data_IF_615683338793
#
_entry.id   IF_615683338793
#
_cell.length_a   1.000
_cell.length_b   1.000
_cell.length_c   1.000
_cell.angle_alpha   90.00
_cell.angle_beta   90.00
_cell.angle_gamma   90.00
#
_symmetry.space_group_name_H-M   'P 1'
#
loop_
_entity.id
_entity.type
_entity.pdbx_description
1 polymer ?
#
# COMPACT_ATOMS: atom_id res chain seq x y z
N UNK A 1 22.87 13.62 -22.46
CA UNK A 1 22.08 11.89 -21.69
C UNK A 1 20.49 12.75 -21.62
N UNK A 2 19.41 12.22 -21.89
CA UNK A 2 18.16 11.99 -21.32
C UNK A 2 18.04 12.41 -20.18
N UNK A 3 17.79 13.78 -19.88
CA UNK A 3 17.77 14.02 -18.44
C UNK A 3 17.03 13.41 -17.47
N UNK A 4 17.90 13.16 -16.64
CA UNK A 4 17.22 12.53 -15.44
C UNK A 4 15.90 12.70 -14.97
N UNK A 5 14.73 11.61 -15.00
CA UNK A 5 13.45 11.94 -15.21
C UNK A 5 13.26 11.94 -13.54
N UNK A 6 12.88 13.18 -13.05
CA UNK A 6 12.69 13.59 -11.47
C UNK A 6 11.02 12.52 -11.28
N UNK A 7 11.39 11.61 -10.44
CA UNK A 7 10.46 10.84 -9.70
C UNK A 7 9.45 11.29 -9.20
N UNK A 8 8.04 11.99 -9.42
CA UNK A 8 7.37 12.75 -8.68
C UNK A 8 5.67 12.05 -8.47
N UNK A 9 5.76 11.99 -7.47
CA UNK A 9 4.31 11.40 -6.87
C UNK A 9 3.64 12.75 -6.89
N UNK A 10 2.39 12.87 -7.65
CA UNK A 10 1.46 14.00 -7.78
C UNK A 10 0.32 13.34 -6.98
N UNK A 11 -0.30 14.63 -6.47
CA UNK A 11 -1.54 14.09 -5.64
C UNK A 11 -2.61 15.26 -5.91
N UNK A 12 -3.66 15.53 -6.02
CA UNK A 12 -4.98 16.29 -5.82
C UNK A 12 -5.94 15.61 -4.65
N UNK A 13 -6.35 16.64 -3.90
CA UNK A 13 -7.22 16.95 -3.09
C UNK A 13 -9.00 16.55 -3.46
N UNK A 14 -9.64 15.78 -3.34
CA UNK A 14 -11.16 15.91 -3.48
C UNK A 14 -11.55 16.37 -2.71
N UNK A 15 -11.46 16.65 -1.63
CA UNK A 15 -12.60 17.30 -0.34
C UNK A 15 -11.45 18.23 0.37
N UNK A 16 -12.17 19.12 1.28
CA UNK A 16 -11.56 19.95 2.45
C UNK A 16 -11.22 18.86 3.33
N UNK A 17 -11.62 17.47 3.35
CA UNK A 17 -11.45 16.40 4.43
C UNK A 17 -10.13 16.12 4.12
N UNK A 18 -9.33 16.04 2.78
CA UNK A 18 -8.29 15.22 2.57
C UNK A 18 -6.76 16.10 3.41
N UNK A 19 -6.07 15.36 3.51
CA UNK A 19 -4.48 15.66 4.24
C UNK A 19 -3.41 15.08 3.17
N UNK A 20 -2.95 16.25 3.28
CA UNK A 20 -1.63 16.09 2.31
C UNK A 20 -1.02 14.60 2.31
N UNK A 21 -0.31 14.05 1.81
CA UNK A 21 0.53 12.53 2.08
C UNK A 21 2.08 13.72 2.17
N UNK A 22 2.66 12.42 3.68
CA UNK A 22 3.71 13.23 4.57
C UNK A 22 4.45 12.00 4.15
N UNK A 23 5.85 12.59 4.67
CA UNK A 23 6.67 11.36 5.11
C UNK A 23 7.17 11.95 6.89
N UNK A 24 7.18 10.40 7.62
CA UNK A 24 8.02 10.48 9.13
C UNK A 24 9.12 10.82 9.31
N UNK A 25 10.08 10.49 8.29
CA UNK A 25 11.60 10.71 8.21
C UNK A 25 12.14 10.85 6.28
N UNK A 26 13.60 11.80 6.64
CA UNK A 26 13.56 11.81 5.24
C UNK A 26 13.81 11.07 4.58
N UNK A 27 13.78 9.67 5.07
CA UNK A 27 14.73 8.00 4.64
C UNK A 27 13.29 7.12 4.63
N UNK A 28 12.20 7.66 4.86
CA UNK A 28 10.65 6.65 4.91
C UNK A 28 10.65 6.65 3.16
N UNK A 29 10.24 4.97 3.44
CA UNK A 29 9.92 4.52 2.19
C UNK A 29 8.52 4.78 1.24
N UNK A 30 7.47 5.02 2.78
CA UNK A 30 6.03 5.53 2.37
C UNK A 30 5.74 6.70 2.94
N UNK A 31 4.67 7.51 2.24
CA UNK A 31 4.08 9.05 2.69
C UNK A 31 2.58 8.29 3.55
N UNK A 32 2.58 8.94 4.69
CA UNK A 32 1.46 8.28 5.80
C UNK A 32 -0.11 9.03 4.37
N UNK A 33 -0.68 8.09 4.81
CA UNK A 33 -2.62 8.65 4.73
C UNK A 33 -2.93 8.55 5.76
N UNK A 34 -3.81 9.80 5.55
CA UNK A 34 -4.28 10.05 7.00
C UNK A 34 -6.44 9.43 6.31
N UNK A 35 -6.78 9.32 7.45
CA UNK A 35 -8.37 9.47 7.08
C UNK A 35 -8.91 10.33 6.64
N UNK A 36 -9.95 10.63 6.06
CA UNK A 36 -10.82 11.37 5.47
C UNK A 36 -12.28 11.91 6.78
N UNK A 37 -12.49 10.79 7.25
CA UNK A 37 -13.72 10.43 7.48
C UNK A 37 -13.35 9.81 9.29
N UNK A 38 -14.30 10.12 10.35
CA UNK A 38 -14.10 9.15 11.21
C UNK A 38 -14.73 7.38 10.73
N UNK A 39 -14.11 6.60 11.38
CA UNK A 39 -14.48 4.99 10.73
C UNK A 39 -14.11 4.21 11.79
N UNK A 40 -15.40 3.46 12.43
CA UNK A 40 -14.93 2.03 12.85
C UNK A 40 -14.54 1.49 12.38
N UNK A 41 -13.53 0.28 12.41
CA UNK A 41 -13.00 -1.09 11.73
C UNK A 41 -13.68 -2.02 12.86
N UNK A 42 -15.03 -2.97 12.77
CA UNK A 42 -15.37 -3.96 13.35
C UNK A 42 -14.18 -4.83 13.94
N UNK A 43 -14.18 -5.53 14.96
CA UNK A 43 -13.86 -6.55 15.55
C UNK A 43 -13.45 -7.40 14.54
N UNK A 44 -12.40 -8.71 14.19
CA UNK A 44 -12.03 -9.59 13.23
C UNK A 44 -13.50 -9.00 11.97
N UNK A 45 -13.27 -7.90 11.62
CA UNK A 45 -13.71 -7.71 10.57
C UNK A 45 -12.57 -6.08 9.56
N UNK A 46 -13.70 -5.72 8.61
CA UNK A 46 -12.83 -4.88 7.43
C UNK A 46 -13.68 -3.33 7.54
N UNK A 47 -13.06 -2.48 6.82
CA UNK A 47 -13.76 -1.55 6.35
C UNK A 47 -12.85 -0.71 5.89
N UNK A 48 -13.12 0.00 4.65
CA UNK A 48 -13.04 1.01 3.44
C UNK A 48 -12.67 2.37 4.08
N UNK A 49 -11.45 2.77 4.39
CA UNK A 49 -10.98 4.06 4.76
C UNK A 49 -10.67 4.99 3.25
N UNK A 50 -11.36 5.84 3.19
CA UNK A 50 -11.21 7.02 2.12
C UNK A 50 -9.84 7.83 2.76
N UNK A 51 -9.56 8.45 1.63
CA UNK A 51 -8.14 9.42 2.00
C UNK A 51 -8.87 10.80 1.34
N UNK A 52 -9.69 10.69 0.70
CA UNK A 52 -10.11 11.80 -0.39
C UNK A 52 -9.50 12.13 -1.32
N UNK A 53 -7.86 11.62 -1.75
CA UNK A 53 -6.98 11.65 -2.28
C UNK A 53 -7.04 10.95 -3.64
N UNK A 54 -6.91 11.67 -4.88
CA UNK A 54 -6.55 11.12 -6.11
C UNK A 54 -4.47 10.90 -6.22
N UNK A 55 -4.36 10.23 -6.71
CA UNK A 55 -2.56 9.93 -6.94
C UNK A 55 -2.57 9.92 -8.61
N UNK A 56 -1.37 10.36 -8.91
CA UNK A 56 -0.34 9.68 -10.18
C UNK A 56 0.76 9.67 -9.48
N UNK A 57 0.96 8.19 -9.61
CA UNK A 57 2.04 7.84 -9.11
C UNK A 57 3.50 7.70 -10.13
N UNK A 58 4.49 8.02 -9.87
CA UNK A 58 5.64 7.78 -11.11
C UNK A 58 5.51 7.02 -12.21
N UNK A 59 5.78 7.45 -13.41
CA UNK A 59 6.12 6.19 -14.67
C UNK A 59 6.99 5.16 -13.84
N UNK A 60 6.44 3.73 -14.41
CA UNK A 60 7.44 2.26 -14.09
C UNK A 60 7.52 1.96 -12.52
N UNK A 61 6.27 2.84 -11.91
CA UNK A 61 5.75 2.45 -10.44
C UNK A 61 4.14 2.36 -10.26
N UNK A 62 3.91 1.22 -8.99
CA UNK A 62 2.42 1.21 -9.10
C UNK A 62 2.61 2.12 -7.39
N UNK A 63 1.51 2.03 -6.77
CA UNK A 63 1.15 2.82 -4.90
C UNK A 63 1.14 1.15 -4.53
N UNK A 64 1.79 1.17 -3.65
CA UNK A 64 1.25 -0.23 -2.50
C UNK A 64 1.08 0.86 -1.39
N UNK A 65 -0.47 0.50 -1.03
CA UNK A 65 -0.93 1.06 0.19
C UNK A 65 -0.21 -0.01 1.28
N UNK A 66 0.55 -0.09 2.26
CA UNK A 66 1.09 -0.62 3.19
C UNK A 66 1.25 -0.24 4.87
N UNK A 67 0.57 -1.52 5.08
CA UNK A 67 0.34 -0.80 6.94
C UNK A 67 1.67 -0.24 7.62
N UNK A 68 0.89 0.31 9.12
CA UNK A 68 1.78 0.91 9.66
C UNK A 68 1.97 -0.15 10.54
N UNK A 69 3.95 -0.24 11.21
CA UNK A 69 4.03 -0.93 12.20
C UNK A 69 3.59 -1.15 13.52
N UNK A 70 2.97 0.59 14.23
CA UNK A 70 2.53 0.69 15.09
C UNK A 70 1.13 0.59 15.89
N UNK A 71 0.20 0.39 14.19
CA UNK A 71 -1.04 -0.05 14.19
C UNK A 71 -1.34 -1.48 14.25
N UNK A 72 -0.23 -2.63 13.84
CA UNK A 72 -0.36 -3.67 13.18
C UNK A 72 0.32 -3.93 14.73
N UNK A 73 1.58 -3.28 15.43
CA UNK A 73 1.56 -4.16 16.87
C UNK A 73 0.68 -4.00 17.84
N UNK A 74 0.31 -2.69 18.05
CA UNK A 74 -0.72 -2.00 19.24
C UNK A 74 -2.25 -2.70 18.82
N UNK A 75 -2.82 -2.49 17.65
CA UNK A 75 -4.27 -3.22 17.13
C UNK A 75 -4.16 -3.60 16.79
N UNK A 76 -3.96 -4.56 16.04
CA UNK A 76 -3.87 -5.87 15.54
C UNK A 76 -4.49 -5.52 13.92
N UNK A 77 -3.75 -4.36 13.12
CA UNK A 77 -4.60 -3.67 12.12
C UNK A 77 -3.45 -3.80 11.00
N UNK A 78 -4.10 -4.60 9.93
CA UNK A 78 -3.63 -4.97 8.91
C UNK A 78 -4.17 -4.22 7.76
N UNK A 79 -3.38 -4.04 6.68
CA UNK A 79 -3.65 -3.68 5.42
C UNK A 79 -4.08 -4.51 4.27
N UNK A 80 -5.29 -4.67 3.61
CA UNK A 80 -5.52 -5.61 2.36
C UNK A 80 -5.72 -4.81 1.04
N UNK A 81 -5.49 -5.76 0.35
CA UNK A 81 -5.60 -5.17 -1.16
C UNK A 81 -4.34 -4.21 -1.89
N UNK A 82 -4.58 -3.22 -1.38
CA UNK A 82 -3.25 -1.54 -1.46
C UNK A 82 -2.52 -1.93 -2.41
N UNK A 83 -3.19 -2.54 -3.55
CA UNK A 83 -2.34 -1.99 -4.82
C UNK A 83 -3.44 -0.93 -5.92
N UNK A 84 -2.33 0.09 -6.01
CA UNK A 84 -2.63 1.21 -6.94
C UNK A 84 -2.20 1.31 -8.13
N UNK A 85 -2.78 1.13 -8.93
CA UNK A 85 -2.14 1.11 -10.02
C UNK A 85 -1.80 2.24 -10.76
N UNK A 86 -0.78 2.99 -12.03
CA UNK A 86 -0.47 4.06 -12.63
C UNK A 86 -1.62 4.64 -12.93
N UNK A 87 -2.29 3.82 -13.48
CA UNK A 87 -3.25 4.99 -14.48
C UNK A 87 -4.97 5.45 -13.39
N UNK A 88 -5.06 4.47 -12.82
CA UNK A 88 -5.78 5.09 -11.31
C UNK A 88 -6.02 6.42 -10.75
N UNK A 89 -7.06 7.14 -11.20
CA UNK A 89 -7.59 8.63 -10.69
C UNK A 89 -8.65 8.63 -9.62
N UNK A 90 -9.10 7.64 -9.42
CA UNK A 90 -10.42 7.57 -8.39
C UNK A 90 -9.76 8.13 -6.89
N UNK A 91 -10.29 7.88 -5.99
CA UNK A 91 -9.96 8.18 -4.60
C UNK A 91 -9.40 6.50 -4.10
N UNK A 92 -8.61 7.66 -3.53
CA UNK A 92 -7.77 6.46 -2.84
C UNK A 92 -8.10 5.73 -1.75
N UNK A 93 -8.59 4.71 -1.47
CA UNK A 93 -9.22 4.12 -0.57
C UNK A 93 -8.32 3.12 0.53
N UNK A 94 -7.98 2.84 1.52
CA UNK A 94 -7.57 2.05 2.49
C UNK A 94 -8.54 0.88 2.77
N UNK A 95 -8.14 -0.57 2.55
CA UNK A 95 -8.33 -1.24 3.15
C UNK A 95 -7.96 -1.62 4.40
N UNK A 96 -8.91 -1.43 5.69
CA UNK A 96 -8.40 -2.35 6.96
C UNK A 96 -9.12 -2.91 7.62
N UNK A 97 -7.99 -4.38 7.81
CA UNK A 97 -8.24 -5.69 8.73
C UNK A 97 -8.25 -5.42 9.81
N UNK A 98 -8.79 -5.65 10.93
CA UNK A 98 -8.57 -6.05 12.09
C UNK A 98 -8.75 -7.23 12.78
N UNK A 99 -7.78 -7.37 13.15
CA UNK A 99 -7.51 -8.85 13.87
C UNK A 99 -7.73 -8.85 15.29
N UNK A 100 -8.50 -8.21 15.95
CA UNK A 100 -8.35 -8.03 17.63
C UNK A 100 -9.61 -8.42 17.74
N UNK A 101 -10.68 -8.85 18.92
CA UNK A 101 -11.29 -8.69 19.03
C UNK A 101 -12.00 -7.94 19.81
N UNK A 102 -11.64 -6.04 19.45
CA UNK A 102 -12.39 -5.08 19.62
C UNK A 102 -12.17 -4.30 18.90
N UNK A 103 -13.13 -3.66 18.65
CA UNK A 103 -13.36 -2.45 17.36
C UNK A 103 -12.33 -1.45 17.29
N UNK A 104 -11.87 -1.31 16.07
CA UNK A 104 -10.43 0.05 16.24
C UNK A 104 -11.00 1.45 15.58
N UNK A 105 -11.38 2.52 16.63
CA UNK A 105 -11.64 3.34 16.18
C UNK A 105 -10.58 4.55 15.72
N UNK A 106 -11.31 4.85 14.60
CA UNK A 106 -9.73 5.82 13.57
C UNK A 106 -10.75 6.91 13.45
N UNK A 107 -10.57 8.40 13.82
CA UNK A 107 -10.41 9.52 13.43
C UNK A 107 -10.51 10.14 12.19
N UNK A 108 -10.78 11.48 12.28
CA UNK A 108 -10.21 11.94 10.69
C UNK A 108 -9.26 12.85 11.14
N UNK A 109 -8.15 12.34 10.12
CA UNK A 109 -6.72 12.67 10.66
C UNK A 109 -6.28 12.23 10.47
N UNK A 110 -6.36 11.10 11.29
CA UNK A 110 -5.51 9.79 11.98
C UNK A 110 -4.69 9.33 10.89
N UNK A 111 -3.57 8.76 10.97
CA UNK A 111 -2.42 7.74 9.89
C UNK A 111 -2.90 6.74 10.36
N UNK A 112 -3.18 6.07 8.43
CA UNK A 112 -3.99 4.41 8.82
C UNK A 112 -3.09 3.96 8.25
N UNK A 113 -2.34 4.22 7.10
CA UNK A 113 -1.44 3.40 6.61
C UNK A 113 -0.67 4.45 5.59
N UNK A 114 0.15 3.79 4.93
CA UNK A 114 2.01 4.39 3.98
C UNK A 114 1.48 4.21 2.61
N UNK A 115 1.61 4.81 1.64
CA UNK A 115 2.06 4.92 0.64
C UNK A 115 3.41 4.97 0.00
N UNK A 116 3.65 3.69 -0.88
CA UNK A 116 5.07 3.64 -1.61
C UNK A 116 5.18 3.07 -2.61
N UNK A 117 5.78 4.79 -3.52
CA UNK A 117 5.86 4.15 -4.81
C UNK A 117 7.06 2.26 -5.17
N UNK A 118 6.72 1.86 -5.56
CA UNK A 118 7.18 0.84 -5.73
C UNK A 118 7.42 0.61 -7.31
N UNK A 119 8.77 0.31 -7.85
CA UNK A 119 9.25 0.21 -8.71
C UNK A 119 8.32 -1.45 -9.27
N UNK A 120 7.89 -1.52 -11.01
CA UNK A 120 8.11 -2.32 -11.29
C UNK A 120 8.14 -2.24 -12.86
N UNK A 121 8.25 -3.69 -13.75
CA UNK A 121 8.39 -3.55 -15.30
C UNK A 121 7.11 -3.98 -15.32
N UNK A 122 6.59 -3.92 -16.84
CA UNK A 122 5.35 -3.89 -17.54
C UNK A 122 6.05 -5.30 -18.51
N UNK A 123 6.27 -6.04 -18.19
CA UNK A 123 6.48 -7.51 -19.61
C UNK A 123 5.57 -7.41 -20.25
N UNK A 124 6.01 -7.89 -21.80
CA UNK A 124 4.94 -8.73 -22.40
C UNK A 124 4.87 -10.11 -22.03
N UNK A 125 3.43 -10.65 -22.09
CA UNK A 125 3.47 -12.28 -21.97
C UNK A 125 4.01 -13.27 -23.00
N UNK A 126 4.69 -14.09 -22.70
CA UNK A 126 5.04 -14.97 -23.87
C UNK A 126 4.71 -16.53 -23.46
N UNK A 127 3.94 -16.82 -23.91
CA UNK A 127 3.53 -18.49 -23.68
C UNK A 127 4.40 -19.44 -24.08
N UNK A 128 5.23 -20.70 -23.40
CA UNK A 128 6.54 -21.39 -23.79
C UNK A 128 6.10 -22.57 -23.16
N UNK A 129 6.33 -23.87 -23.99
CA UNK A 129 6.12 -25.07 -23.56
C UNK A 129 7.02 -25.64 -22.67
N UNK A 130 8.13 -25.39 -22.48
CA UNK A 130 8.69 -25.53 -21.35
C UNK A 130 9.87 -24.44 -20.78
N UNK A 131 9.77 -24.38 -19.29
CA UNK A 131 10.91 -23.22 -19.11
C UNK A 131 12.09 -23.93 -18.26
N UNK A 132 13.37 -23.02 -18.69
CA UNK A 132 14.43 -23.32 -17.65
C UNK A 132 14.69 -23.58 -16.71
N UNK A 133 15.70 -24.74 -16.62
CA UNK A 133 15.50 -25.15 -15.19
C UNK A 133 16.76 -24.63 -14.43
N UNK A 134 16.52 -24.23 -13.06
CA UNK A 134 17.08 -23.61 -12.08
C UNK A 134 17.82 -24.66 -11.06
N UNK A 135 18.75 -23.98 -10.21
CA UNK A 135 18.91 -24.62 -8.99
C UNK A 135 17.72 -24.38 -7.82
N UNK A 136 16.85 -23.89 -7.86
CA UNK A 136 15.75 -23.73 -6.89
C UNK A 136 14.57 -24.74 -7.15
N UNK A 137 14.52 -25.14 -9.21
CA UNK A 137 13.27 -25.93 -9.36
C UNK A 137 12.00 -25.75 -9.04
N UNK A 138 11.63 -26.42 -8.34
CA UNK A 138 10.29 -27.00 -7.68
C UNK A 138 10.30 -26.65 -6.38
N UNK A 139 11.47 -25.79 -5.44
CA UNK A 139 11.33 -25.47 -3.95
C UNK A 139 10.87 -24.57 -4.16
N UNK A 140 9.83 -24.80 -2.87
CA UNK A 140 8.65 -23.90 -2.22
C UNK A 140 8.46 -23.39 -1.18
N UNK A 141 7.65 -22.72 -0.44
CA UNK A 141 7.22 -23.13 0.90
C UNK A 141 7.58 -23.32 2.57
N UNK A 142 8.84 -22.69 2.42
CA UNK A 142 9.81 -23.47 3.54
C UNK A 142 10.57 -24.68 3.17
N UNK A 143 10.72 -24.72 1.69
CA UNK A 143 12.08 -25.81 1.29
C UNK A 143 13.50 -25.05 1.63
N UNK A 144 13.56 -23.85 2.87
CA UNK A 144 14.79 -23.68 3.09
C UNK A 144 14.81 -23.90 4.82
N UNK A 145 13.86 -24.52 5.19
CA UNK A 145 14.22 -24.32 6.66
C UNK A 145 13.18 -24.12 7.72
N UNK A 146 12.62 -24.48 8.79
CA UNK A 146 12.69 -24.46 9.74
C UNK A 146 13.42 -25.22 10.26
N UNK A 147 14.57 -25.02 10.44
CA UNK A 147 15.42 -25.77 11.83
C UNK A 147 14.40 -26.39 13.32
N UNK A 148 14.26 -26.97 13.22
CA UNK A 148 13.48 -27.92 14.91
C UNK A 148 14.45 -27.32 15.86
#
# INVERSE_FOLDING_TARGET
MPGEMKLVLRFKKLTENAFAPSKGSKLAAGFDLCSAYDVSVPAEGKALVKTDLQVEVPEGCYGRVAPRSGLAWKNHIDVGAGVIDQDYRGNVGVVLFNHAKTNFQINKGDRVAQLICEKIAYPELEEVEELEDTERGKGGFGSTGVSS
#
